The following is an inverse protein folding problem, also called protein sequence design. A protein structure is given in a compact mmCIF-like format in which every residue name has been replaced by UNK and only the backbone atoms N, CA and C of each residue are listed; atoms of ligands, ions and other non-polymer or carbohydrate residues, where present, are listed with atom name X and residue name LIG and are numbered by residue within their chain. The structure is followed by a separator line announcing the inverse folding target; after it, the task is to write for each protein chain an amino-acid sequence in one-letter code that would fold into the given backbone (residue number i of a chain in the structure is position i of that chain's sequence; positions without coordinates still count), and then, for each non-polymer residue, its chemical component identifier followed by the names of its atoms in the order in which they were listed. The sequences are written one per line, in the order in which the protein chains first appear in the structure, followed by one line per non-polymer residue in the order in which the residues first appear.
data_IF_382743506989
#
_entry.id   IF_382743506989
#
_cell.length_a   1.000
_cell.length_b   1.000
_cell.length_c   1.000
_cell.angle_alpha   90.00
_cell.angle_beta   90.00
_cell.angle_gamma   90.00
#
_symmetry.space_group_name_H-M   'P 1'
#
loop_
_entity.id
_entity.type
_entity.pdbx_description
1 polymer ?
#
# COMPACT_ATOMS: atom_id res chain seq x y z
N UNK A 1 20.70 3.17 -4.14
CA UNK A 1 19.98 2.69 -2.43
C UNK A 1 18.57 1.83 -2.91
N UNK A 2 18.33 0.92 -2.54
CA UNK A 2 16.74 0.32 -3.10
C UNK A 2 15.98 1.16 -2.81
N UNK A 3 15.01 1.96 -3.23
CA UNK A 3 13.90 2.84 -3.11
C UNK A 3 12.75 2.66 -2.27
N UNK A 4 12.24 3.33 -1.47
CA UNK A 4 11.02 2.86 -0.23
C UNK A 4 9.78 2.43 -1.25
N UNK A 5 9.09 1.36 -1.22
CA UNK A 5 7.83 1.46 -1.97
C UNK A 5 7.07 2.42 -1.78
N UNK A 6 6.37 2.68 -3.15
CA UNK A 6 5.44 3.85 -2.97
C UNK A 6 4.44 3.23 -3.54
N UNK A 7 2.74 3.64 -2.84
CA UNK A 7 1.60 3.53 -2.91
C UNK A 7 0.80 4.69 -4.00
N UNK A 8 0.01 4.15 -5.19
CA UNK A 8 -0.15 5.77 -5.48
C UNK A 8 -1.58 5.26 -5.22
N UNK A 9 -2.54 6.43 -4.51
CA UNK A 9 -4.36 6.52 -4.97
C UNK A 9 -4.60 6.92 -6.10
N UNK A 10 -5.81 5.92 -6.64
CA UNK A 10 -6.45 6.67 -7.87
C UNK A 10 -7.47 6.37 -7.43
N UNK A 11 -8.46 7.10 -9.17
CA UNK A 11 -9.65 7.09 -8.39
C UNK A 11 -10.29 8.13 -8.85
N UNK A 12 -11.61 8.37 -9.65
CA UNK A 12 -12.22 9.66 -10.44
C UNK A 12 -12.54 10.58 -9.13
N UNK A 13 -13.13 11.93 -9.34
CA UNK A 13 -12.92 13.03 -8.41
C UNK A 13 -14.66 12.32 -7.43
N UNK A 14 -14.57 12.95 -6.68
CA UNK A 14 -16.02 12.44 -5.12
C UNK A 14 -15.68 11.03 -5.13
N UNK A 15 -14.74 9.91 -5.54
CA UNK A 15 -14.81 8.66 -5.23
C UNK A 15 -14.42 8.50 -3.55
N UNK A 16 -14.07 9.56 -2.69
CA UNK A 16 -13.68 9.62 -1.37
C UNK A 16 -11.87 9.29 -1.86
N UNK A 17 -11.59 9.05 -2.81
CA UNK A 17 -9.37 9.27 -2.80
C UNK A 17 -8.89 9.80 -1.51
N UNK A 18 -8.95 11.33 -1.18
CA UNK A 18 -8.52 12.47 0.03
C UNK A 18 -8.93 11.73 1.49
N UNK A 19 -10.05 11.34 1.25
CA UNK A 19 -10.51 10.90 2.71
C UNK A 19 -9.84 9.64 3.00
N UNK A 20 -9.46 8.95 2.05
CA UNK A 20 -9.03 7.25 2.31
C UNK A 20 -7.79 7.70 2.52
N UNK A 21 -7.10 8.94 1.73
CA UNK A 21 -5.49 8.69 2.34
C UNK A 21 -5.07 9.86 3.51
N UNK A 22 -6.39 10.74 3.79
CA UNK A 22 -6.34 11.23 5.05
C UNK A 22 -6.47 10.46 6.42
N UNK A 23 -7.33 9.43 5.93
CA UNK A 23 -7.35 8.31 7.28
C UNK A 23 -5.88 7.46 7.20
N UNK A 24 -5.37 7.29 6.26
CA UNK A 24 -4.27 5.98 6.37
C UNK A 24 -2.83 7.41 6.72
N UNK A 25 -3.18 8.38 6.80
CA UNK A 25 -1.58 8.98 6.98
C UNK A 25 -1.95 9.99 8.35
N UNK A 26 -2.77 9.87 9.21
CA UNK A 26 -2.98 10.87 10.33
C UNK A 26 -2.68 9.69 12.03
N UNK A 27 -1.73 9.21 12.07
CA UNK A 27 -0.86 8.45 12.73
C UNK A 27 -0.57 9.70 13.45
N UNK A 28 -0.76 9.38 14.92
CA UNK A 28 -0.24 10.21 16.08
C UNK A 28 1.04 10.10 16.15
N UNK A 29 1.79 9.59 15.22
CA UNK A 29 3.28 9.41 15.39
C UNK A 29 4.21 11.01 15.23
N UNK A 30 5.63 11.30 15.68
CA UNK A 30 6.36 12.27 15.41
C UNK A 30 6.90 11.73 13.89
N UNK A 31 6.77 12.79 13.53
CA UNK A 31 7.23 12.79 11.78
C UNK A 31 8.61 13.75 11.81
N UNK A 32 9.43 12.71 12.68
CA UNK A 32 10.77 13.62 12.24
C UNK A 32 11.55 13.61 11.17
N UNK A 33 12.24 14.34 10.79
CA UNK A 33 13.15 14.05 9.34
C UNK A 33 13.70 13.09 8.99
N UNK A 34 12.55 12.10 8.91
CA UNK A 34 13.21 10.70 8.16
C UNK A 34 13.62 11.19 6.34
N UNK A 35 14.73 10.51 6.29
CA UNK A 35 15.18 10.73 4.72
C UNK A 35 14.15 10.77 3.77
N UNK A 36 12.78 11.05 4.03
CA UNK A 36 11.91 11.13 3.08
C UNK A 36 10.99 12.14 3.00
N UNK A 37 11.17 12.70 4.38
CA UNK A 37 9.92 14.65 4.17
C UNK A 37 10.78 15.55 3.10
N UNK A 38 10.15 14.91 2.00
CA UNK A 38 10.34 15.71 1.07
C UNK A 38 8.83 17.07 0.99
N UNK A 39 9.05 18.03 0.68
CA UNK A 39 8.31 19.04 0.40
C UNK A 39 7.59 18.90 -0.93
N UNK A 40 7.20 17.64 -1.15
CA UNK A 40 5.99 17.16 -2.41
C UNK A 40 4.61 17.26 -1.67
N UNK A 41 4.07 18.23 -1.84
CA UNK A 41 2.38 18.23 -2.00
C UNK A 41 1.53 17.24 -1.84
N UNK A 42 2.02 15.92 -3.04
CA UNK A 42 1.45 14.69 -3.38
C UNK A 42 1.75 13.47 -2.34
N UNK A 43 3.24 13.65 -1.82
CA UNK A 43 3.81 12.61 -1.07
C UNK A 43 2.99 12.90 0.54
N UNK A 44 2.68 11.73 0.92
CA UNK A 44 2.29 11.42 2.05
C UNK A 44 2.73 9.92 2.59
N UNK A 45 3.13 10.43 4.19
CA UNK A 45 3.32 8.79 5.25
C UNK A 45 2.61 8.31 5.64
N UNK A 46 2.02 6.91 5.08
CA UNK A 46 1.17 5.98 5.76
C UNK A 46 1.72 5.30 6.19
N UNK A 47 0.65 4.43 7.10
CA UNK A 47 1.45 3.51 8.33
C UNK A 47 0.77 2.11 8.46
N UNK A 48 1.40 1.56 7.51
CA UNK A 48 1.54 -0.46 7.31
C UNK A 48 1.20 -0.81 9.00
N UNK A 49 -0.07 -1.57 9.16
CA UNK A 49 -0.19 -1.89 10.42
C UNK A 49 0.08 -3.35 10.21
N UNK A 50 1.34 -4.03 10.70
CA UNK A 50 2.17 -4.98 10.63
C UNK A 50 2.04 -6.38 12.20
N UNK A 51 2.03 -7.42 12.20
CA UNK A 51 2.72 -8.06 13.59
C UNK A 51 3.82 -7.86 13.49
N UNK A 52 4.29 -7.00 15.27
CA UNK A 52 5.44 -6.72 15.27
C UNK A 52 6.22 -8.16 16.14
N UNK A 53 7.97 -7.87 15.79
CA UNK A 53 8.99 -9.05 16.16
C UNK A 53 9.04 -9.18 17.45
N UNK A 54 8.44 -8.04 18.58
CA UNK A 54 8.19 -7.77 19.54
C UNK A 54 7.38 -8.84 20.29
N UNK A 55 6.42 -9.30 19.73
CA UNK A 55 5.35 -10.26 20.24
C UNK A 55 6.16 -11.60 20.50
N UNK A 56 6.86 -11.67 19.75
CA UNK A 56 7.41 -13.46 19.44
C UNK A 56 8.47 -13.41 20.71
N UNK A 57 8.92 -12.38 21.46
CA UNK A 57 9.99 -12.64 22.71
C UNK A 57 9.24 -12.03 23.68
N UNK A 58 8.24 -11.81 23.96
CA UNK A 58 7.15 -11.17 25.13
C UNK A 58 8.13 -9.55 25.78
N UNK A 59 8.12 -8.97 24.52
CA UNK A 59 8.98 -7.27 24.86
C UNK A 59 8.11 -6.19 24.28
N UNK A 60 7.25 -6.44 23.83
CA UNK A 60 6.14 -5.29 23.53
C UNK A 60 6.28 -3.93 24.74
N UNK A 61 6.28 -4.12 26.25
CA UNK A 61 6.67 -3.25 27.06
C UNK A 61 7.46 -2.67 26.77
N UNK A 62 8.56 -3.18 26.21
CA UNK A 62 9.54 -2.22 26.18
C UNK A 62 10.01 -2.27 24.53
N UNK A 63 9.38 -2.28 23.94
CA UNK A 63 9.11 -2.02 22.45
C UNK A 63 9.16 -0.48 22.44
N UNK A 64 10.22 0.53 21.73
CA UNK A 64 9.97 1.78 21.61
C UNK A 64 10.35 2.18 20.22
N UNK A 65 9.45 1.85 19.41
CA UNK A 65 10.06 2.43 17.87
C UNK A 65 10.34 3.66 17.91
N UNK A 66 11.27 4.09 16.88
CA UNK A 66 12.02 5.41 16.43
C UNK A 66 10.76 5.94 15.55
N UNK A 67 10.05 4.94 15.00
CA UNK A 67 8.77 5.79 13.92
C UNK A 67 7.69 5.10 13.87
N UNK A 68 6.45 5.97 14.03
CA UNK A 68 5.41 4.85 13.73
C UNK A 68 5.20 4.87 15.48
N UNK A 69 4.09 3.69 15.76
CA UNK A 69 4.03 3.00 17.00
C UNK A 69 3.50 1.43 16.80
N UNK A 70 3.88 0.92 18.84
CA UNK A 70 4.05 -0.78 18.42
C UNK A 70 2.72 -0.40 19.91
N UNK A 71 1.60 -1.16 19.82
CA UNK A 71 0.18 -1.41 20.74
C UNK A 71 0.43 -2.10 20.70
N UNK A 72 0.86 -3.45 21.74
CA UNK A 72 0.75 -4.94 22.08
C UNK A 72 1.17 -5.66 20.69
N UNK A 73 2.16 -5.27 20.31
CA UNK A 73 2.15 -6.47 19.55
C UNK A 73 1.98 -6.33 17.77
N UNK A 74 1.38 -5.32 17.45
CA UNK A 74 0.84 -4.19 16.54
C UNK A 74 1.88 -3.26 15.95
N UNK A 75 2.48 -3.37 14.86
CA UNK A 75 3.50 -2.29 14.57
C UNK A 75 2.98 -1.22 13.93
N UNK A 76 2.83 -0.20 13.49
CA UNK A 76 3.09 0.47 12.68
C UNK A 76 4.45 1.05 11.97
N UNK A 77 4.32 0.68 11.15
CA UNK A 77 5.49 1.21 10.05
C UNK A 77 5.15 2.09 8.85
N UNK A 78 6.25 3.03 8.78
CA UNK A 78 5.96 4.04 7.48
C UNK A 78 6.34 3.75 5.68
N UNK A 79 4.99 3.83 5.35
CA UNK A 79 5.03 3.64 3.79
C UNK A 79 4.67 5.31 3.39
N UNK A 80 5.30 5.19 2.06
CA UNK A 80 5.11 5.84 1.48
C UNK A 80 3.46 5.88 0.31
N UNK A 81 2.88 6.93 0.47
CA UNK A 81 1.62 7.19 -0.68
C UNK A 81 2.00 8.17 -1.50
N UNK A 82 1.43 8.35 -2.43
CA UNK A 82 1.00 9.29 -3.68
C UNK A 82 -0.50 9.56 -3.81
N UNK A 83 -0.54 11.26 -3.61
CA UNK A 83 -2.05 10.84 -3.85
C UNK A 83 -2.00 11.72 -5.48
N UNK A 84 -2.62 10.72 -6.07
CA UNK A 84 -2.53 11.20 -7.32
C UNK A 84 -4.07 12.05 -7.89
N UNK A 85 -3.95 13.03 -8.62
CA UNK A 85 -5.11 13.94 -8.57
C UNK A 85 -6.31 13.20 -9.06
N UNK A 86 -7.45 13.54 -9.19
CA UNK A 86 -8.97 12.64 -9.88
C UNK A 86 -8.49 12.70 -11.03
N UNK A 87 -8.80 11.40 -11.73
CA UNK A 87 -9.08 11.30 -13.05
C UNK A 87 -10.04 11.64 -13.75
N UNK A 88 -10.30 11.78 -14.84
CA UNK A 88 -11.42 11.86 -15.71
C UNK A 88 -11.40 11.09 -16.61
N UNK A 89 -12.33 10.98 -18.25
CA UNK A 89 -12.13 9.90 -18.73
C UNK A 89 -11.62 10.97 -20.30
N UNK A 90 -10.67 10.24 -21.02
CA UNK A 90 -9.86 10.87 -21.55
C UNK A 90 -8.32 11.59 -21.10
N UNK A 91 -7.91 11.21 -20.37
CA UNK A 91 -6.89 11.29 -19.92
C UNK A 91 -5.30 11.45 -20.35
N UNK A 92 -5.57 10.00 -21.03
CA UNK A 92 -4.67 9.54 -22.08
C UNK A 92 -4.40 10.31 -22.94
N UNK A 93 -5.50 11.00 -23.60
CA UNK A 93 -5.43 12.11 -24.77
C UNK A 93 -5.01 13.65 -24.21
N UNK A 94 -4.81 13.62 -23.27
CA UNK A 94 -3.85 15.09 -23.09
C UNK A 94 -5.27 15.87 -21.98
N UNK A 95 -6.63 15.07 -22.23
CA UNK A 95 -7.44 16.21 -21.63
C UNK A 95 -7.36 16.54 -20.07
N UNK A 96 -7.44 17.69 -19.95
CA UNK A 96 -7.27 18.44 -18.89
C UNK A 96 -5.56 18.36 -17.95
N UNK A 97 -5.20 17.82 -16.60
CA UNK A 97 -3.99 17.56 -16.30
C UNK A 97 -3.54 16.24 -16.05
N UNK A 98 -4.09 15.18 -17.39
CA UNK A 98 -4.18 13.87 -17.56
C UNK A 98 -2.89 13.34 -17.80
N UNK A 99 -2.61 13.76 -18.39
CA UNK A 99 -0.53 13.13 -18.83
C UNK A 99 -0.02 13.69 -17.70
N UNK A 100 0.11 14.39 -17.08
CA UNK A 100 0.78 14.79 -15.52
C UNK A 100 0.58 13.87 -14.51
N UNK A 101 -0.49 13.48 -14.36
CA UNK A 101 -1.13 12.17 -13.68
C UNK A 101 -0.53 10.80 -13.65
N UNK A 102 -0.92 10.32 -15.16
CA UNK A 102 0.11 9.15 -15.72
C UNK A 102 1.34 9.45 -15.53
N UNK A 103 1.85 10.46 -15.62
CA UNK A 103 3.29 10.52 -15.14
C UNK A 103 3.50 10.26 -13.59
N UNK A 104 2.95 10.89 -13.23
CA UNK A 104 3.25 10.99 -11.09
C UNK A 104 2.62 9.23 -11.45
N UNK A 105 1.74 8.31 -11.73
CA UNK A 105 1.84 7.01 -11.86
C UNK A 105 3.43 6.35 -11.81
N UNK A 106 3.65 6.59 -13.02
CA UNK A 106 5.45 6.08 -13.63
C UNK A 106 6.01 5.81 -12.26
N UNK A 107 5.81 6.50 -10.82
CA UNK A 107 6.70 6.12 -9.63
C UNK A 107 6.23 5.00 -8.38
N UNK A 108 4.61 4.46 -8.81
CA UNK A 108 3.92 4.02 -8.24
C UNK A 108 4.35 2.72 -7.78
N UNK A 109 4.71 1.99 -7.14
CA UNK A 109 4.80 0.53 -6.86
C UNK A 109 3.47 -0.68 -7.35
N UNK A 110 2.44 -0.13 -6.48
CA UNK A 110 1.38 -0.49 -6.80
C UNK A 110 0.60 0.57 -6.66
N UNK A 111 -0.97 -0.12 -7.02
CA UNK A 111 -2.18 0.94 -6.89
C UNK A 111 -3.50 1.00 -6.03
N UNK A 112 -3.80 1.78 -5.46
CA UNK A 112 -4.58 1.70 -4.90
C UNK A 112 -6.01 2.38 -5.45
N UNK A 113 -7.24 1.78 -6.24
CA UNK A 113 -8.20 2.35 -6.86
C UNK A 113 -9.26 2.12 -5.87
N UNK A 114 -9.64 3.62 -5.47
CA UNK A 114 -10.31 4.31 -4.71
C UNK A 114 -12.13 4.23 -5.74
N UNK A 115 -13.14 3.33 -5.14
CA UNK A 115 -14.38 3.39 -6.02
C UNK A 115 -15.66 3.61 -5.36
N UNK A 116 -16.15 4.57 -5.85
CA UNK A 116 -17.73 4.75 -5.08
C UNK A 116 -18.70 3.72 -5.47
N UNK A 117 -18.44 3.01 -4.67
CA UNK A 117 -19.43 1.56 -4.13
C UNK A 117 -20.89 2.03 -4.24
N UNK A 118 -21.24 3.14 -4.01
CA UNK A 118 -22.33 3.68 -3.97
C UNK A 118 -23.61 3.67 -5.00
N UNK A 119 -22.85 4.22 -5.96
CA UNK A 119 -23.45 4.43 -7.36
C UNK A 119 -23.71 5.52 -7.46
N UNK A 120 -23.54 7.00 -6.37
CA UNK A 120 -23.96 8.11 -6.16
C UNK A 120 -23.40 9.31 -6.48
N UNK A 121 -21.98 8.92 -7.69
CA UNK A 121 -21.26 9.74 -8.56
C UNK A 121 -21.15 9.11 -9.53
N UNK A 122 -21.13 9.87 -11.04
CA UNK A 122 -20.94 9.71 -12.18
C UNK A 122 -19.35 9.29 -12.57
N UNK A 123 -18.98 9.17 -13.91
CA UNK A 123 -17.27 8.86 -14.36
C UNK A 123 -17.17 10.17 -14.24
N UNK A 124 -17.47 11.47 -14.33
CA UNK A 124 -16.99 12.96 -13.66
C UNK A 124 -16.69 13.09 -12.45
N UNK A 125 -17.52 12.44 -11.46
CA UNK A 125 -17.77 12.65 -9.71
C UNK A 125 -18.58 13.06 -9.51
N UNK A 126 -19.63 13.71 -9.91
CA UNK A 126 -20.84 14.40 -10.09
C UNK A 126 -21.82 13.38 -9.69
N UNK A 127 -23.22 14.27 -8.81
CA UNK A 127 -24.05 13.66 -7.90
C UNK A 127 -24.80 13.00 -9.22
N UNK A 128 -25.25 11.71 -9.18
CA UNK A 128 -26.23 10.80 -9.99
C UNK A 128 -27.07 9.40 -9.32
N UNK A 129 -27.69 9.02 -9.42
CA UNK A 129 -27.81 7.61 -9.03
C UNK A 129 -28.08 6.40 -10.07
N UNK A 130 -27.62 5.59 -8.91
CA UNK A 130 -27.72 4.26 -9.90
C UNK A 130 -26.59 3.82 -11.21
N UNK A 131 -25.36 4.65 -10.93
CA UNK A 131 -24.16 4.92 -11.69
C UNK A 131 -23.54 3.56 -11.14
N UNK A 132 -23.23 2.36 -12.08
CA UNK A 132 -22.55 1.45 -12.31
C UNK A 132 -21.18 1.37 -12.21
N UNK A 133 -20.60 1.55 -10.85
CA UNK A 133 -19.44 1.50 -10.19
C UNK A 133 -18.52 0.32 -11.15
N UNK A 134 -18.87 -0.58 -11.50
CA UNK A 134 -17.39 -1.44 -11.97
C UNK A 134 -17.06 -0.89 -13.13
N UNK A 135 -17.60 0.23 -13.99
CA UNK A 135 -17.20 0.48 -15.28
C UNK A 135 -16.36 1.49 -14.48
N UNK A 136 -16.17 2.19 -13.82
CA UNK A 136 -14.95 2.70 -13.45
C UNK A 136 -13.04 1.90 -12.97
N UNK A 137 -13.70 1.06 -12.39
CA UNK A 137 -12.76 0.05 -12.31
C UNK A 137 -11.70 -0.42 -14.38
N UNK A 138 -12.88 -1.41 -14.87
CA UNK A 138 -12.81 -0.72 -16.06
C UNK A 138 -12.11 -0.13 -16.83
N UNK A 139 -12.40 1.57 -16.54
CA UNK A 139 -12.32 2.02 -17.29
C UNK A 139 -10.69 2.80 -17.18
N UNK A 140 -10.21 3.24 -15.52
CA UNK A 140 -8.58 3.25 -14.73
C UNK A 140 -8.46 2.58 -15.68
N UNK A 141 -8.20 0.86 -15.58
CA UNK A 141 -7.38 0.06 -15.92
C UNK A 141 -7.03 0.53 -18.26
N UNK A 142 -8.48 0.93 -18.64
CA UNK A 142 -8.06 0.85 -19.91
C UNK A 142 -7.31 2.52 -20.19
N UNK A 143 -7.36 3.30 -19.08
CA UNK A 143 -6.82 4.65 -19.52
C UNK A 143 -5.08 4.30 -19.19
N UNK A 144 -4.52 3.34 -18.25
CA UNK A 144 -3.39 3.60 -18.44
C UNK A 144 -2.84 2.24 -19.81
N UNK A 145 -3.68 1.71 -20.04
CA UNK A 145 -3.46 0.47 -20.73
C UNK A 145 -2.88 1.48 -22.39
N UNK A 146 -4.45 1.88 -22.45
CA UNK A 146 -3.91 2.81 -23.87
C UNK A 146 -2.75 3.83 -23.90
N UNK A 147 -2.57 4.74 -22.56
CA UNK A 147 -1.36 6.02 -22.41
C UNK A 147 -0.08 4.88 -22.96
N UNK A 148 -0.04 3.96 -22.30
CA UNK A 148 1.53 3.14 -22.45
C UNK A 148 1.30 2.26 -23.68
N UNK A 149 0.26 1.57 -24.19
CA UNK A 149 0.39 1.66 -26.17
C UNK A 149 0.52 2.81 -26.60
N UNK A 150 -0.02 3.43 -26.52
CA UNK A 150 0.03 4.99 -27.49
C UNK A 150 1.49 5.52 -27.06
N UNK A 151 2.22 5.53 -26.47
CA UNK A 151 3.60 5.46 -26.40
C UNK A 151 4.93 4.99 -27.00
N UNK A 152 3.98 3.42 -26.96
CA UNK A 152 5.17 2.35 -27.84
C UNK A 152 4.81 2.08 -28.93
N UNK A 153 3.40 2.36 -29.39
CA UNK A 153 2.84 2.58 -31.14
C UNK A 153 3.50 3.96 -31.90
N UNK A 154 3.52 4.99 -30.87
CA UNK A 154 4.34 6.30 -31.77
C UNK A 154 5.86 5.97 -32.27
N UNK A 155 6.26 5.01 -31.49
CA UNK A 155 7.73 4.50 -31.52
C UNK A 155 7.96 3.39 -32.31
N UNK A 156 7.31 2.29 -32.50
CA UNK A 156 7.37 0.83 -32.89
C UNK A 156 8.01 0.87 -34.39
N UNK A 157 7.86 1.22 -35.05
CA UNK A 157 8.63 1.29 -36.20
C UNK A 157 10.09 1.41 -35.89
N UNK A 158 10.51 2.79 -35.49
CA UNK A 158 12.00 2.71 -35.16
C UNK A 158 12.59 1.49 -34.31
N UNK A 159 11.91 1.18 -33.06
CA UNK A 159 11.94 0.35 -32.16
C UNK A 159 12.19 -1.13 -32.94
N UNK A 160 11.32 -1.76 -33.82
CA UNK A 160 11.62 -2.64 -34.79
C UNK A 160 12.70 -2.77 -34.81
N UNK A 161 12.69 -1.77 -36.39
CA UNK A 161 14.58 -1.49 -36.87
C UNK A 161 15.71 -1.48 -36.10
N UNK A 162 15.62 -0.98 -35.25
CA UNK A 162 16.88 -1.03 -34.16
C UNK A 162 17.17 -2.30 -33.30
N UNK A 163 15.91 -2.98 -33.30
CA UNK A 163 15.82 -4.40 -32.38
C UNK A 163 16.74 -5.42 -33.42
N UNK A 164 16.31 -5.18 -34.82
CA UNK A 164 16.59 -6.09 -35.85
C UNK A 164 18.40 -6.03 -36.18
N UNK A 165 18.50 -4.61 -36.42
CA UNK A 165 19.83 -4.35 -36.59
C UNK A 165 21.00 -4.27 -35.38
N UNK A 166 20.54 -4.40 -34.28
CA UNK A 166 21.31 -4.90 -33.30
C UNK A 166 21.69 -6.25 -32.88
N UNK A 167 20.28 -6.87 -33.13
CA UNK A 167 20.06 -8.23 -32.83
C UNK A 167 19.91 -8.40 -31.40
N UNK A 168 19.06 -7.55 -30.87
CA UNK A 168 18.52 -7.53 -29.21
C UNK A 168 17.59 -8.36 -29.18
N UNK A 169 17.78 -8.99 -27.41
CA UNK A 169 16.61 -9.51 -27.20
C UNK A 169 15.73 -8.95 -26.93
N UNK A 170 14.37 -9.26 -26.83
CA UNK A 170 12.93 -8.78 -26.84
C UNK A 170 12.95 -7.68 -25.23
N UNK A 171 13.39 -8.71 -24.21
CA UNK A 171 13.47 -8.57 -22.78
C UNK A 171 14.15 -6.68 -22.86
N UNK A 172 15.35 -6.97 -23.29
CA UNK A 172 16.06 -5.67 -23.00
C UNK A 172 15.36 -4.58 -23.91
N UNK A 173 14.98 -4.68 -24.99
CA UNK A 173 14.11 -3.90 -26.11
C UNK A 173 12.90 -2.95 -25.09
N UNK A 174 11.95 -4.10 -24.73
CA UNK A 174 10.99 -3.27 -24.17
C UNK A 174 11.66 -2.62 -23.03
N UNK A 175 12.14 -3.24 -22.41
CA UNK A 175 12.59 -2.58 -20.95
C UNK A 175 13.41 -1.56 -20.65
N UNK A 176 14.10 -1.03 -21.87
CA UNK A 176 14.21 0.65 -22.62
C UNK A 176 13.30 1.27 -22.90
N UNK A 177 11.94 0.50 -23.64
CA UNK A 177 10.84 1.17 -23.23
C UNK A 177 10.13 1.24 -22.15
N UNK A 178 10.29 0.60 -21.72
CA UNK A 178 9.07 0.64 -20.68
C UNK A 178 10.13 1.18 -19.04
N UNK A 179 11.11 1.69 -19.07
CA UNK A 179 11.67 2.29 -18.12
C UNK A 179 11.41 3.60 -17.75
N UNK A 180 10.74 3.74 -18.27
CA UNK A 180 10.47 5.66 -17.85
C UNK A 180 8.89 5.49 -16.80
N UNK A 181 8.58 4.01 -17.25
CA UNK A 181 7.70 3.30 -15.91
C UNK A 181 8.07 3.25 -14.54
N UNK A 182 9.04 2.92 -14.69
CA UNK A 182 10.28 2.13 -13.59
C UNK A 182 10.33 0.63 -13.86
N UNK A 183 10.07 0.17 -14.95
CA UNK A 183 10.27 -1.09 -14.98
C UNK A 183 11.69 -1.83 -15.04
N UNK A 184 11.57 -2.63 -14.79
CA UNK A 184 13.21 -3.81 -14.75
C UNK A 184 13.14 -4.87 -15.76
N UNK A 185 14.27 -5.05 -16.07
CA UNK A 185 14.33 -6.70 -16.70
C UNK A 185 13.69 -7.86 -16.73
N UNK A 186 13.54 -7.77 -15.13
CA UNK A 186 13.02 -8.56 -14.87
C UNK A 186 11.84 -8.91 -14.33
N UNK A 187 10.65 -7.36 -14.74
CA UNK A 187 9.40 -7.31 -14.69
C UNK A 187 9.11 -7.48 -16.47
N UNK A 188 9.67 -7.65 -17.44
CA UNK A 188 9.64 -7.67 -18.70
C UNK A 188 9.99 -9.24 -18.77
N UNK A 189 10.71 -9.67 -18.50
CA UNK A 189 10.87 -11.15 -18.09
C UNK A 189 9.45 -11.76 -17.66
N UNK A 190 9.04 -11.66 -16.85
CA UNK A 190 8.00 -12.28 -16.20
C UNK A 190 6.58 -12.06 -17.12
N UNK A 191 6.08 -10.92 -17.72
CA UNK A 191 5.78 -10.40 -18.02
C UNK A 191 5.47 -10.96 -19.83
N UNK A 192 7.03 -11.26 -20.25
CA UNK A 192 6.77 -12.20 -21.57
C UNK A 192 6.55 -13.72 -21.24
N UNK A 193 7.27 -14.01 -20.66
CA UNK A 193 7.42 -15.57 -19.82
C UNK A 193 5.51 -16.09 -19.67
N UNK A 194 4.83 -15.17 -18.90
CA UNK A 194 3.30 -15.48 -18.85
C UNK A 194 2.65 -15.76 -19.90
N UNK A 195 2.88 -14.67 -21.13
CA UNK A 195 2.65 -14.77 -21.87
C UNK A 195 2.84 -15.80 -23.23
N UNK A 196 3.88 -16.39 -23.17
CA UNK A 196 4.70 -17.80 -23.61
C UNK A 196 4.77 -17.14 -25.45
N UNK A 197 4.99 -16.32 -25.73
CA UNK A 197 5.13 -15.75 -26.74
C UNK A 197 6.16 -16.50 -27.97
N UNK A 198 6.13 -16.94 -29.06
CA UNK A 198 6.43 -18.25 -30.01
C UNK A 198 7.29 -17.31 -30.71
N UNK A 199 6.50 -16.37 -30.98
CA UNK A 199 7.32 -15.44 -32.28
C UNK A 199 7.88 -13.57 -32.32
N UNK A 200 9.14 -13.79 -32.87
CA UNK A 200 9.98 -12.74 -32.73
C UNK A 200 8.92 -11.22 -32.93
N UNK A 201 10.02 -10.10 -32.13
CA UNK A 201 9.28 -9.19 -31.39
C UNK A 201 9.02 -8.05 -32.36
N UNK A 202 10.02 -8.56 -34.20
CA UNK A 202 9.48 -7.74 -34.99
C UNK A 202 8.52 -8.00 -35.84
N UNK A 203 7.97 -9.40 -35.59
CA UNK A 203 6.72 -9.93 -36.61
C UNK A 203 5.37 -10.01 -35.46
N UNK A 204 5.52 -9.01 -34.67
CA UNK A 204 4.21 -8.64 -33.30
C UNK A 204 3.43 -8.03 -34.40
N UNK A 205 2.06 -8.42 -34.15
CA UNK A 205 0.71 -7.34 -34.85
C UNK A 205 0.29 -6.81 -33.64
N UNK A 206 -0.49 -6.15 -34.18
CA UNK A 206 -1.06 -5.08 -32.52
C UNK A 206 -1.72 -5.73 -31.84
N UNK A 207 -2.32 -6.99 -31.82
CA UNK A 207 -2.88 -7.62 -30.86
C UNK A 207 -1.88 -8.57 -30.08
N UNK A 208 -1.06 -8.64 -30.80
CA UNK A 208 0.08 -9.18 -29.48
C UNK A 208 0.83 -8.25 -28.75
N UNK A 209 0.98 -7.17 -29.81
CA UNK A 209 1.35 -5.79 -28.96
C UNK A 209 0.52 -5.25 -27.56
N UNK A 210 -0.91 -5.17 -27.92
CA UNK A 210 -1.84 -4.89 -26.92
C UNK A 210 -2.05 -5.80 -25.69
N UNK A 211 -1.40 -7.12 -26.31
CA UNK A 211 -1.54 -8.38 -25.16
C UNK A 211 0.07 -8.26 -24.46
N UNK A 212 1.00 -7.59 -25.12
CA UNK A 212 1.99 -7.12 -24.23
C UNK A 212 1.67 -6.35 -23.18
N UNK A 213 1.39 -4.90 -23.59
CA UNK A 213 1.07 -3.89 -23.09
C UNK A 213 0.01 -4.24 -21.90
N UNK A 214 -0.79 -4.84 -22.06
CA UNK A 214 -1.97 -5.58 -20.75
C UNK A 214 -0.84 -6.54 -19.46
N UNK A 215 -0.40 -7.13 -20.28
CA UNK A 215 0.33 -8.41 -19.11
C UNK A 215 1.54 -7.39 -18.07
N UNK A 216 2.42 -6.17 -19.37
CA UNK A 216 3.01 -5.27 -18.46
C UNK A 216 2.43 -4.11 -17.48
N UNK A 217 0.56 -3.88 -18.15
CA UNK A 217 0.47 -2.91 -16.81
C UNK A 217 -0.10 -3.72 -15.60
N UNK A 218 -0.29 -5.35 -16.03
CA UNK A 218 -1.08 -5.60 -14.41
C UNK A 218 0.38 -6.19 -13.94
N UNK A 219 1.51 -6.39 -14.28
CA UNK A 219 2.98 -6.71 -13.28
C UNK A 219 3.15 -5.60 -12.94
N UNK A 220 3.51 -4.66 -13.48
CA UNK A 220 3.92 -2.79 -13.25
C UNK A 220 2.63 -2.43 -12.20
N UNK A 221 1.63 -2.06 -12.06
CA UNK A 221 0.51 -1.39 -11.54
C UNK A 221 -0.26 -2.48 -10.82
N UNK A 222 -0.04 -3.60 -10.03
CA UNK A 222 -0.75 -4.10 -8.97
C UNK A 222 -1.66 -3.39 -8.34
N UNK A 223 -3.30 -3.60 -8.47
CA UNK A 223 -4.02 -2.90 -8.11
C UNK A 223 -4.93 -3.69 -7.24
N UNK A 224 -5.02 -2.53 -5.96
CA UNK A 224 -5.98 -2.90 -5.20
C UNK A 224 -7.48 -1.87 -5.23
N UNK A 225 -8.51 -2.69 -5.22
CA UNK A 225 -9.61 -1.86 -5.29
C UNK A 225 -10.37 -1.98 -4.35
N UNK A 226 -10.37 -0.69 -4.05
CA UNK A 226 -10.84 -0.48 -2.23
C UNK A 226 -12.36 0.33 -2.98
N UNK A 227 -13.30 -0.87 -2.43
CA UNK A 227 -15.01 -0.49 -2.46
C UNK A 227 -15.24 0.56 -1.54
N UNK A 228 -15.24 1.62 -1.61
CA UNK A 228 -15.41 2.78 -0.65
C UNK A 228 -17.28 2.98 -1.07
N UNK A 229 -17.11 3.86 0.56
CA UNK A 229 -18.55 4.09 0.70
C UNK A 229 -19.56 2.88 1.27
N UNK A 230 -18.63 1.92 1.50
CA UNK A 230 -19.70 0.85 2.18
C UNK A 230 -20.91 1.39 2.93
N UNK A 231 -20.79 2.33 4.08
CA UNK A 231 -21.96 2.94 4.77
C UNK A 231 -23.10 3.32 4.17
N UNK A 232 -23.08 3.15 3.08
CA UNK A 232 -24.48 3.36 1.93
C UNK A 232 -25.45 2.28 1.34
N UNK A 233 -26.86 2.49 1.79
CA UNK A 233 -27.70 1.50 1.34
C UNK A 233 -27.70 0.80 -0.14
N UNK A 234 -27.22 1.88 -1.08
CA UNK A 234 -27.00 1.24 -2.08
C UNK A 234 -26.00 0.49 -2.18
N UNK A 235 -25.04 0.33 -1.40
CA UNK A 235 -23.45 -0.55 -1.96
C UNK A 235 -23.35 -2.13 -1.70
N UNK A 236 -24.34 -2.44 -1.51
CA UNK A 236 -24.46 -4.00 -1.66
C UNK A 236 -24.61 -4.57 -2.95
N UNK A 237 -25.22 -4.10 -3.71
CA UNK A 237 -25.74 -4.35 -5.05
C UNK A 237 -24.87 -4.44 -6.06
N UNK A 238 -23.88 -3.40 -5.92
CA UNK A 238 -22.84 -2.99 -6.46
C UNK A 238 -21.29 -3.44 -6.03
N UNK A 239 -21.46 -3.89 -4.64
CA UNK A 239 -20.75 -4.89 -4.15
C UNK A 239 -20.90 -6.15 -4.46
N UNK A 240 -21.88 -6.47 -4.56
CA UNK A 240 -22.10 -8.63 -5.31
C UNK A 240 -21.79 -8.63 -6.91
N UNK A 241 -22.09 -7.08 -7.74
CA UNK A 241 -22.05 -7.59 -9.06
C UNK A 241 -20.36 -7.23 -9.21
N UNK A 242 -19.70 -6.65 -8.48
CA UNK A 242 -18.54 -6.35 -8.81
C UNK A 242 -17.53 -7.23 -8.01
N UNK A 243 -17.85 -7.98 -7.18
CA UNK A 243 -16.67 -9.35 -6.22
C UNK A 243 -17.30 -10.66 -7.56
N UNK A 244 -18.37 -10.41 -8.26
CA UNK A 244 -18.63 -11.47 -9.16
C UNK A 244 -17.27 -11.29 -10.47
N UNK A 245 -16.65 -10.47 -10.77
CA UNK A 245 -15.91 -10.14 -11.68
C UNK A 245 -14.76 -10.07 -11.56
N UNK A 246 -14.39 -9.53 -10.26
CA UNK A 246 -12.72 -9.60 -9.69
C UNK A 246 -12.64 -10.65 -8.89
N UNK A 247 -11.10 -10.27 -8.08
CA UNK A 247 -10.57 -11.56 -7.91
C UNK A 247 -10.55 -11.21 -6.26
N UNK A 248 -11.28 -11.66 -5.57
CA UNK A 248 -11.50 -11.49 -3.83
C UNK A 248 -10.03 -11.11 -3.60
N UNK A 249 -9.18 -11.55 -3.87
CA UNK A 249 -7.91 -11.03 -3.35
C UNK A 249 -7.23 -9.81 -3.78
N UNK A 250 -7.76 -9.32 -4.20
CA UNK A 250 -7.62 -7.45 -5.06
C UNK A 250 -8.68 -6.38 -4.60
N UNK A 251 -10.04 -6.92 -3.80
CA UNK A 251 -11.04 -6.44 -3.03
C UNK A 251 -10.63 -5.94 -1.77
N UNK A 252 -11.17 -4.86 -1.35
CA UNK A 252 -11.30 -4.59 -0.20
C UNK A 252 -12.46 -3.72 0.04
N UNK A 253 -13.60 -3.72 0.90
CA UNK A 253 -14.78 -2.57 1.28
C UNK A 253 -14.42 -2.27 2.09
N UNK A 254 -14.60 -0.71 2.05
CA UNK A 254 -14.28 0.52 2.75
C UNK A 254 -15.13 1.44 3.27
N UNK A 255 -14.83 2.22 4.38
CA UNK A 255 -15.97 3.65 4.40
C UNK A 255 -14.93 4.51 4.96
N UNK A 256 -14.24 5.15 4.62
CA UNK A 256 -13.20 6.11 4.94
C UNK A 256 -13.64 7.22 5.40
N UNK A 257 -14.99 7.35 5.54
CA UNK A 257 -15.41 8.29 6.18
C UNK A 257 -15.60 7.99 7.74
N UNK A 258 -16.42 6.80 7.91
CA UNK A 258 -16.69 6.29 8.93
C UNK A 258 -15.07 6.19 9.94
N UNK A 259 -13.74 6.02 9.24
CA UNK A 259 -12.72 5.65 9.69
C UNK A 259 -12.07 7.23 10.11
N UNK A 260 -12.84 8.24 9.58
CA UNK A 260 -12.40 9.89 10.07
C UNK A 260 -12.58 10.29 10.97
N UNK A 261 -14.22 9.28 11.02
CA UNK A 261 -14.99 10.03 12.54
C UNK A 261 -15.02 9.33 13.49
N UNK A 262 -14.39 7.88 13.58
CA UNK A 262 -13.82 6.80 14.56
C UNK A 262 -12.78 7.91 15.43
N UNK A 263 -11.77 8.06 14.24
CA UNK A 263 -10.57 8.30 14.54
C UNK A 263 -10.17 9.69 15.16
N UNK A 264 -11.36 10.51 14.57
CA UNK A 264 -11.59 11.91 15.53
C UNK A 264 -12.11 12.05 16.70
N UNK A 265 -13.06 11.11 16.93
CA UNK A 265 -14.05 10.72 18.83
C UNK A 265 -12.59 10.38 19.60
N UNK A 266 -11.95 9.32 18.78
CA UNK A 266 -10.70 8.25 19.54
C UNK A 266 -9.54 9.91 20.32
N UNK A 267 -8.99 10.54 19.26
CA UNK A 267 -8.65 11.35 19.50
C UNK A 267 -8.76 12.63 20.50
N UNK A 268 -10.27 13.01 19.87
CA UNK A 268 -11.00 13.81 21.50
C UNK A 268 -11.07 13.44 22.81
N UNK A 269 -11.07 12.11 22.91
CA UNK A 269 -11.18 11.73 23.99
C UNK A 269 -12.91 11.19 24.34
N UNK A 270 -13.38 10.91 23.30
CA UNK A 270 -15.22 10.52 23.28
C UNK A 270 -15.49 8.78 23.75
N UNK A 271 -14.39 7.54 22.25
CA UNK A 271 -14.55 6.80 22.45
C UNK A 271 -13.24 6.28 22.61
N UNK A 272 -13.19 4.67 23.10
CA UNK A 272 -11.94 4.23 22.55
C UNK A 272 -11.93 3.52 21.10
N UNK A 273 -11.14 3.91 20.51
CA UNK A 273 -11.12 3.05 18.69
C UNK A 273 -9.40 2.46 18.69
N UNK A 274 -9.40 1.18 17.92
CA UNK A 274 -7.79 1.28 17.60
C UNK A 274 -8.03 1.22 16.63
N UNK A 275 -7.28 1.53 15.10
CA UNK A 275 -6.98 1.33 13.92
C UNK A 275 -7.14 -0.01 13.65
N UNK A 276 -8.84 -0.45 12.67
CA UNK A 276 -8.94 -1.60 11.99
C UNK A 276 -9.60 -2.21 13.07
N UNK A 277 -9.79 -1.81 14.13
CA UNK A 277 -10.44 -2.80 14.93
C UNK A 277 -12.27 -2.88 14.71
N UNK A 278 -13.33 -3.96 15.10
CA UNK A 278 -14.18 -4.14 14.67
C UNK A 278 -14.47 -3.48 16.17
N UNK A 279 -14.26 -3.05 17.09
CA UNK A 279 -14.95 -2.90 18.59
C UNK A 279 -14.65 -0.86 18.58
N UNK A 280 -15.39 -0.49 19.08
CA UNK A 280 -15.77 0.67 19.31
C UNK A 280 -16.15 0.69 20.85
N UNK A 281 -15.67 1.28 21.74
CA UNK A 281 -16.26 1.51 23.52
C UNK A 281 -16.54 3.00 23.15
N UNK A 282 -17.82 3.19 23.73
CA UNK A 282 -18.00 4.65 24.58
C UNK A 282 -17.83 4.58 25.99
N UNK A 283 -18.17 5.84 26.28
CA UNK A 283 -17.87 5.97 28.27
C UNK A 283 -18.74 4.99 28.89
N UNK A 284 -20.06 4.33 28.13
CA UNK A 284 -20.99 3.84 28.82
C UNK A 284 -20.92 2.87 28.64
N UNK A 285 -20.59 2.06 27.50
CA UNK A 285 -20.43 0.40 27.15
C UNK A 285 -19.30 -0.07 28.23
N UNK A 286 -17.48 0.67 28.63
CA UNK A 286 -16.96 0.63 29.24
C UNK A 286 -17.19 0.59 30.97
N UNK A 287 -18.13 1.27 31.35
CA UNK A 287 -18.79 1.40 32.49
C UNK A 287 -20.05 0.03 32.59
N UNK A 288 -20.51 -0.40 31.91
CA UNK A 288 -21.11 -1.66 31.64
C UNK A 288 -19.72 -3.20 32.00
N UNK A 289 -19.47 -2.58 31.07
CA UNK A 289 -17.95 -3.74 31.15
C UNK A 289 -17.01 -3.97 32.21
N UNK A 290 -17.63 -2.95 33.31
CA UNK A 290 -17.02 -3.28 34.77
C UNK A 290 -15.58 -2.01 35.29
N UNK A 291 -15.51 -0.92 33.84
CA UNK A 291 -14.80 0.38 34.43
C UNK A 291 -15.78 1.37 34.70
N UNK A 292 -15.81 1.91 36.59
CA UNK A 292 -16.46 2.54 37.05
C UNK A 292 -16.30 4.29 36.46
N UNK A 293 -15.08 4.11 35.95
CA UNK A 293 -14.55 5.83 35.15
C UNK A 293 -15.21 5.87 33.67
N UNK A 294 -15.28 4.42 33.39
CA UNK A 294 -15.58 4.44 31.80
C UNK A 294 -14.14 4.94 31.01
N UNK A 295 -13.34 4.64 31.28
CA UNK A 295 -11.88 4.55 31.06
C UNK A 295 -11.18 5.74 30.56
N UNK A 296 -12.01 7.00 31.49
CA UNK A 296 -11.39 8.43 31.52
C UNK A 296 -12.32 8.99 30.09
N UNK A 297 -13.08 8.35 29.12
CA UNK A 297 -13.46 8.87 28.33
C UNK A 297 -14.81 9.79 28.36
N UNK A 298 -14.84 10.77 27.60
CA UNK A 298 -16.40 12.01 27.46
C UNK A 298 -17.23 11.12 27.56
N UNK A 299 -18.44 11.80 28.32
CA UNK A 299 -19.50 11.25 27.45
C UNK A 299 -19.96 12.42 26.36
N UNK A 300 -20.94 11.15 25.64
CA UNK A 300 -21.07 11.29 24.39
C UNK A 300 -22.93 12.19 24.83
N UNK A 301 -23.02 12.90 23.28
CA UNK A 301 -24.51 13.75 23.66
C UNK A 301 -25.42 12.54 22.49
N UNK A 302 -26.65 12.53 22.69
CA UNK A 302 -27.61 11.96 22.27
C UNK A 302 -27.44 12.08 20.66
N UNK A 303 -27.25 12.64 20.20
CA UNK A 303 -26.82 12.71 18.70
C UNK A 303 -25.62 12.01 18.23
N UNK A 304 -24.82 12.27 19.13
CA UNK A 304 -23.45 11.46 19.00
C UNK A 304 -23.76 9.85 18.93
N UNK A 305 -24.11 9.82 19.98
CA UNK A 305 -24.52 8.03 20.26
C UNK A 305 -25.20 7.36 19.06
N UNK A 306 -26.59 8.16 18.46
CA UNK A 306 -27.01 7.70 17.78
C UNK A 306 -26.36 7.67 16.27
N UNK A 307 -25.06 8.38 16.29
CA UNK A 307 -24.81 8.64 15.34
C UNK A 307 -23.17 7.06 15.34
N UNK A 308 -22.94 6.82 16.61
CA UNK A 308 -21.56 5.89 16.62
C UNK A 308 -22.74 4.34 16.06
N UNK A 309 -23.87 4.53 16.89
CA UNK A 309 -24.79 3.09 16.87
C UNK A 309 -25.23 2.83 15.45
N UNK A 310 -25.29 3.56 14.55
CA UNK A 310 -25.69 3.67 13.04
C UNK A 310 -24.56 3.43 12.11
N UNK A 311 -23.23 3.41 12.58
CA UNK A 311 -22.10 3.17 11.94
C UNK A 311 -21.58 1.85 12.62
N UNK A 312 -21.78 1.61 13.73
CA UNK A 312 -21.71 0.23 14.42
C UNK A 312 -22.15 -0.54 13.82
N UNK A 313 -23.51 -0.38 13.53
CA UNK A 313 -24.36 -1.31 12.68
C UNK A 313 -24.42 -1.07 10.91
N UNK A 314 -24.24 -0.50 10.44
CA UNK A 314 -24.44 -0.25 9.43
C UNK A 314 -22.78 -0.89 8.52
N UNK A 315 -21.30 -0.87 9.59
CA UNK A 315 -19.96 -0.73 9.08
C UNK A 315 -19.24 -2.19 9.57
N UNK A 316 -19.05 -1.61 11.30
CA UNK A 316 -18.75 -2.48 11.84
C UNK A 316 -19.07 -3.66 12.00
N UNK A 317 -20.30 -4.03 12.37
CA UNK A 317 -20.69 -5.58 12.80
C UNK A 317 -21.13 -6.04 11.16
N UNK A 318 -21.28 -5.36 10.16
CA UNK A 318 -21.41 -6.36 9.06
C UNK A 318 -20.11 -6.07 8.26
N UNK A 319 -19.13 -5.58 8.32
CA UNK A 319 -18.03 -5.52 7.75
C UNK A 319 -16.72 -6.07 8.26
N UNK A 320 -16.99 -5.80 9.89
CA UNK A 320 -15.37 -6.73 10.45
C UNK A 320 -14.95 -5.08 10.85
N UNK A 321 -14.64 -4.20 10.13
CA UNK A 321 -14.07 -2.76 9.99
C UNK A 321 -14.69 -2.30 9.10
N UNK A 322 -13.34 -0.73 9.29
CA UNK A 322 -14.02 -0.02 8.32
C UNK A 322 -13.19 -0.35 6.81
N UNK A 323 -12.14 -1.11 6.97
CA UNK A 323 -11.72 -1.97 5.69
C UNK A 323 -10.48 -0.79 5.39
N UNK A 324 -10.07 0.53 5.61
CA UNK A 324 -9.38 1.54 5.76
C UNK A 324 -7.87 1.06 5.81
N UNK A 325 -7.19 0.46 6.81
CA UNK A 325 -6.34 -0.21 7.53
C UNK A 325 -6.05 -1.43 6.36
N UNK A 326 -6.95 -2.27 6.36
CA UNK A 326 -6.73 -3.72 5.07
C UNK A 326 -6.74 -2.93 4.04
N UNK A 327 -7.07 -1.77 3.44
CA UNK A 327 -6.52 -1.31 1.69
C UNK A 327 -5.12 -1.25 1.90
N UNK A 328 -4.50 -1.05 3.20
CA UNK A 328 -2.81 -0.50 3.09
C UNK A 328 -2.12 -2.16 3.27
N UNK A 329 -2.72 -3.06 4.21
CA UNK A 329 -2.39 -4.11 4.39
C UNK A 329 -2.10 -5.17 2.96
N UNK A 330 -3.13 -5.31 2.08
CA UNK A 330 -4.17 -5.91 1.10
C UNK A 330 -3.19 -5.17 0.00
N UNK A 331 -2.68 -3.87 -0.33
CA UNK A 331 -1.51 -3.64 -0.98
C UNK A 331 -0.16 -3.84 -0.71
N UNK A 332 0.02 -3.85 0.65
CA UNK A 332 1.64 -4.28 0.96
C UNK A 332 1.64 -6.29 0.49
N UNK A 333 0.64 -6.54 0.93
CA UNK A 333 0.71 -8.24 0.11
C UNK A 333 0.40 -8.10 -1.21
N UNK A 334 0.10 -7.58 -2.11
CA UNK A 334 0.58 -7.76 -3.50
C UNK A 334 2.37 -7.52 -3.79
N UNK A 335 2.45 -6.33 -3.25
CA UNK A 335 3.75 -5.67 -3.76
C UNK A 335 4.98 -6.58 -2.65
N UNK A 336 4.67 -7.72 -2.02
CA UNK A 336 5.07 -8.74 -1.21
C UNK A 336 6.16 -7.96 -0.58
N UNK A 337 5.49 -7.53 0.51
CA UNK A 337 6.00 -6.56 1.05
C UNK A 337 6.86 -7.63 2.85
N UNK A 338 7.87 -7.82 2.94
CA UNK A 338 8.57 -8.45 4.22
C UNK A 338 8.94 -7.60 5.32
N UNK A 339 8.78 -7.26 6.35
CA UNK A 339 8.91 -6.35 7.49
C UNK A 339 10.63 -7.21 7.77
N UNK A 340 11.60 -6.08 8.01
CA UNK A 340 12.60 -6.44 8.66
C UNK A 340 12.88 -5.51 9.75
N UNK A 341 13.35 -6.06 10.76
CA UNK A 341 13.78 -5.54 11.83
C UNK A 341 15.26 -5.54 12.44
N UNK A 342 16.02 -4.75 11.96
CA UNK A 342 17.25 -4.07 12.30
C UNK A 342 17.53 -4.15 13.70
N UNK A 343 18.53 -4.75 14.59
CA UNK A 343 19.20 -4.83 16.17
C UNK A 343 20.36 -4.83 15.92
N UNK A 344 20.70 -4.10 16.99
CA UNK A 344 22.71 -3.97 16.97
C UNK A 344 22.73 -5.15 17.99
N UNK A 345 22.23 -5.41 18.82
CA UNK A 345 22.30 -6.76 19.68
C UNK A 345 21.19 -7.80 19.25
N UNK A 346 21.21 -8.77 19.07
CA UNK A 346 20.51 -10.03 18.64
C UNK A 346 19.71 -10.50 20.23
N UNK A 347 20.40 -10.70 20.70
CA UNK A 347 20.12 -11.01 22.05
C UNK A 347 19.45 -10.33 23.06
N UNK A 348 19.52 -8.82 22.80
CA UNK A 348 18.75 -7.77 23.65
C UNK A 348 17.52 -7.03 22.70
N UNK A 349 17.23 -7.31 21.79
CA UNK A 349 16.82 -6.51 20.70
C UNK A 349 17.03 -4.88 20.42
N UNK A 350 18.11 -4.48 21.43
CA UNK A 350 18.49 -3.17 21.96
C UNK A 350 19.77 -2.45 20.90
N UNK A 351 19.68 -1.03 21.36
CA UNK A 351 20.64 -0.22 20.92
C UNK A 351 22.24 -0.83 21.77
N UNK A 352 22.42 -1.84 22.17
CA UNK A 352 23.61 -1.84 23.08
C UNK A 352 23.96 -1.01 23.49
N UNK A 353 23.14 -0.35 24.20
CA UNK A 353 23.62 0.73 25.50
C UNK A 353 23.16 -0.01 26.61
N UNK A 354 24.11 0.16 27.78
CA UNK A 354 23.80 -0.41 29.04
C UNK A 354 23.30 0.38 29.54
N UNK A 355 21.85 0.06 30.26
CA UNK A 355 21.03 0.44 30.86
C UNK A 355 19.47 1.28 30.17
N UNK A 356 19.72 0.80 28.41
CA UNK A 356 18.47 1.15 27.32
C UNK A 356 17.55 0.26 27.40
N UNK A 357 16.49 0.22 27.72
CA UNK A 357 15.60 -1.05 27.71
C UNK A 357 14.80 -0.99 26.72
N UNK A 358 14.79 0.23 25.97
CA UNK A 358 14.35 0.09 24.48
C UNK A 358 14.77 -0.87 23.69
N UNK A 359 13.70 -1.45 22.87
CA UNK A 359 13.75 -2.42 21.94
C UNK A 359 13.53 -2.18 20.46
N UNK A 360 13.51 -3.28 19.50
CA UNK A 360 12.48 -3.34 18.38
C UNK A 360 12.55 -1.64 17.47
N UNK A 361 13.73 -0.78 17.99
CA UNK A 361 13.51 0.48 17.36
C UNK A 361 13.11 0.67 16.21
N UNK A 362 14.05 0.20 15.02
CA UNK A 362 13.79 0.17 13.75
C UNK A 362 12.95 -1.09 12.66
N UNK A 363 12.04 -0.89 11.67
CA UNK A 363 11.77 -1.76 11.04
C UNK A 363 11.88 -0.96 9.81
N UNK A 364 12.16 -1.88 8.59
CA UNK A 364 11.91 -1.40 7.09
C UNK A 364 11.40 -2.38 6.45
N UNK A 365 10.73 -2.35 5.18
CA UNK A 365 9.89 -3.06 4.47
C UNK A 365 10.90 -3.39 2.76
N UNK A 366 11.02 -4.68 2.70
CA UNK A 366 11.56 -5.00 1.53
C UNK A 366 11.12 -5.73 0.52
N UNK A 367 10.98 -5.96 -0.88
CA UNK A 367 10.08 -6.97 -1.31
C UNK A 367 10.32 -8.45 -1.20
N UNK A 368 9.46 -9.16 -1.31
CA UNK A 368 9.90 -10.39 -1.16
C UNK A 368 10.63 -11.38 -2.36
N UNK A 369 11.43 -12.01 -1.57
CA UNK A 369 12.73 -12.16 -2.16
C UNK A 369 14.18 -11.46 -2.10
N UNK A 370 14.43 -10.44 -1.42
CA UNK A 370 15.25 -9.68 -0.90
C UNK A 370 15.87 -10.47 -0.36
N UNK A 371 17.59 -10.60 -0.46
CA UNK A 371 18.59 -11.19 0.04
C UNK A 371 18.92 -10.15 1.15
N UNK A 372 19.82 -11.32 2.30
CA UNK A 372 20.10 -10.54 3.69
C UNK A 372 21.15 -9.26 3.40
N UNK A 373 21.98 -9.51 2.29
CA UNK A 373 22.51 -8.29 1.74
C UNK A 373 21.96 -7.25 1.46
N UNK A 374 21.14 -7.51 0.39
CA UNK A 374 19.99 -6.69 0.09
C UNK A 374 19.62 -5.60 0.98
N UNK A 375 18.98 -6.28 2.35
CA UNK A 375 18.53 -5.68 3.07
C UNK A 375 19.37 -4.94 4.19
N UNK A 376 20.68 -5.56 4.45
CA UNK A 376 21.60 -5.02 5.11
C UNK A 376 21.95 -3.84 4.09
N UNK A 377 22.34 -3.59 2.89
CA UNK A 377 22.72 -2.87 2.10
C UNK A 377 21.54 -1.83 2.48
N UNK A 378 19.96 -1.56 2.33
CA UNK A 378 18.66 -0.72 2.67
C UNK A 378 18.89 -0.14 3.65
N UNK A 379 19.31 -0.91 5.23
CA UNK A 379 19.86 -0.43 6.53
C UNK A 379 21.01 0.41 6.73
N UNK A 380 21.75 0.26 6.06
CA UNK A 380 23.28 0.27 6.51
C UNK A 380 24.13 0.94 5.28
N UNK A 381 23.55 0.84 4.69
CA UNK A 381 24.06 1.51 3.11
C UNK A 381 24.93 1.03 2.42
N UNK A 382 26.21 1.41 1.71
CA UNK A 382 27.22 0.76 1.21
C UNK A 382 28.34 0.52 2.55
N UNK A 383 28.23 0.27 3.85
CA UNK A 383 29.32 0.05 4.51
C UNK A 383 29.61 -1.29 4.51
N UNK A 384 30.85 -1.64 4.96
CA UNK A 384 31.33 -3.13 4.83
C UNK A 384 30.34 -3.67 6.01
N UNK A 385 30.27 -5.32 5.68
CA UNK A 385 29.93 -6.00 6.83
C UNK A 385 30.63 -7.03 6.98
N UNK A 386 31.04 -7.26 8.11
CA UNK A 386 32.18 -8.48 8.50
C UNK A 386 31.22 -10.26 8.35
N UNK A 387 29.99 -9.96 9.28
CA UNK A 387 29.17 -11.01 9.43
C UNK A 387 27.55 -10.07 9.93
N UNK A 388 26.72 -11.36 9.63
CA UNK A 388 25.26 -11.09 9.61
C UNK A 388 24.93 -12.21 10.95
N UNK A 389 24.51 -11.83 12.04
CA UNK A 389 23.52 -12.61 12.82
C UNK A 389 22.22 -12.55 12.95
N UNK A 390 21.37 -13.27 12.59
CA UNK A 390 19.96 -13.83 12.90
C UNK A 390 19.69 -14.20 14.38
N UNK A 391 17.87 -14.22 14.37
CA UNK A 391 17.84 -14.39 16.08
C UNK A 391 18.35 -15.43 16.38
N UNK A 392 18.44 -15.67 17.65
CA UNK A 392 19.31 -16.51 18.36
C UNK A 392 20.49 -16.71 18.17
N UNK A 393 21.13 -15.98 17.63
CA UNK A 393 22.86 -15.60 17.74
C UNK A 393 23.45 -16.53 16.51
N UNK A 394 22.61 -16.74 15.62
CA UNK A 394 23.05 -17.64 14.48
C UNK A 394 23.64 -16.61 12.99
N UNK A 395 24.93 -17.03 12.72
CA UNK A 395 25.48 -16.57 11.77
C UNK A 395 24.63 -17.06 10.91
N UNK A 396 24.30 -15.90 9.81
CA UNK A 396 23.04 -16.06 8.41
C UNK A 396 23.89 -15.61 6.85
N UNK A 397 23.43 -16.49 6.09
CA UNK A 397 24.37 -16.13 4.68
C UNK A 397 24.32 -15.25 4.10
N UNK A 398 24.88 -14.26 3.46
CA UNK A 398 24.50 -12.98 2.78
C UNK A 398 23.26 -13.17 1.42
N UNK A 399 23.41 -14.17 0.92
CA UNK A 399 22.54 -14.80 0.23
C UNK A 399 20.89 -15.60 0.30
N UNK A 400 20.88 -15.78 1.52
CA UNK A 400 19.71 -16.23 2.14
C UNK A 400 18.81 -15.14 1.92
N UNK A 401 17.62 -15.89 2.17
CA UNK A 401 16.55 -14.58 2.03
C UNK A 401 15.92 -14.78 3.81
N UNK A 402 15.24 -12.96 2.99
CA UNK A 402 14.55 -12.78 4.18
C UNK A 402 13.08 -12.97 3.92
N UNK A 403 12.63 -13.48 5.19
CA UNK A 403 11.23 -14.02 5.37
C UNK A 403 10.72 -13.59 6.50
N UNK A 404 9.24 -13.11 7.23
CA UNK A 404 8.64 -13.05 8.32
C UNK A 404 8.52 -14.33 9.26
N UNK A 405 9.64 -14.96 10.44
CA UNK A 405 9.98 -15.51 10.79
C UNK A 405 11.38 -16.04 10.32
N UNK A 406 12.04 -15.60 9.14
CA UNK A 406 13.18 -16.60 9.38
C UNK A 406 13.99 -15.19 8.42
N UNK A 407 15.42 -14.84 8.89
CA UNK A 407 15.87 -13.51 8.77
C UNK A 407 15.52 -12.23 8.95
N UNK A 408 14.64 -12.00 9.35
CA UNK A 408 13.60 -11.11 9.93
C UNK A 408 13.86 -10.31 11.19
N UNK A 409 15.10 -10.90 11.56
CA UNK A 409 15.63 -9.99 13.05
C UNK A 409 17.02 -10.27 12.43
N UNK A 410 17.86 -8.78 12.65
CA UNK A 410 19.28 -9.06 11.84
C UNK A 410 19.57 -8.22 12.73
N UNK A 411 21.12 -8.33 13.14
CA UNK A 411 22.34 -7.90 13.59
C UNK A 411 23.49 -7.79 12.47
N UNK A 412 23.46 -6.40 12.05
CA UNK A 412 24.70 -6.48 10.89
C UNK A 412 26.07 -6.24 11.65
N UNK A 413 27.06 -6.76 11.61
CA UNK A 413 27.97 -6.45 12.42
C UNK A 413 29.28 -5.66 11.07
N UNK A 414 29.78 -4.61 11.21
CA UNK A 414 30.27 -3.84 10.70
C UNK A 414 31.81 -4.09 10.48
N UNK A 415 32.51 -4.38 8.92
CA UNK A 415 34.08 -4.82 9.44
C UNK A 415 34.89 -3.44 9.46
N UNK A 416 35.98 -3.50 9.78
CA UNK A 416 36.80 -2.88 9.47
C UNK A 416 37.25 -1.78 8.76
#
# INVERSE_FOLDING_TARGET
MPRDPLIGLVGKPSSGKSTTLNSLTDATSKVGNFPFTTIDPQRAVGYLQIDCACARFNKQQHCKPNYGACNNGKRSVPIELLDVAGLVPGAHEGRGLGNKFLDDLRHADALIHVVDVSGTTDAEGKATRGYDPSDDIVWLRGEIVRWIQGNLMEKWGSIKRRHVAIKANAVDTLQGQFSGYGSTSAVVARCLDKLNLKTPLETWDNETIESVVNAFTDEKFPTVIALNKIDHPDADKNIAKIAKKQDPETIVLCSAISEVFLRKLAKQGYVKYEEGSEFVDTREDLIEDGDPEGGGLKECDEKLKQRIENLKDMVLYRFGSTGVVEVLKRAAKLLGLTPVFPVRNIHTFGSGTPGQSAVFRDCVLVPKGTTVREAARKVMGDIPIAYIEGAGGVRVAEDELVEVGKNDILSFKIGR
#
